data_IF_743089740498
#
_entry.id   IF_743089740498
#
_cell.length_a   1.000
_cell.length_b   1.000
_cell.length_c   1.000
_cell.angle_alpha   90.00
_cell.angle_beta   90.00
_cell.angle_gamma   90.00
#
_symmetry.space_group_name_H-M   'P 1'
#
loop_
_entity.id
_entity.type
_entity.pdbx_description
1 polymer ?
#
# COMPACT_ATOMS: atom_id res chain seq x y z
N UNK A 1 -24.32 -16.11 -0.51
CA UNK A 1 -23.67 -17.59 -0.40
C UNK A 1 -22.30 -17.50 -0.68
N UNK A 2 -21.81 -18.98 0.48
CA UNK A 2 -20.47 -18.82 -0.03
C UNK A 2 -20.64 -19.32 -0.99
N UNK A 3 -19.39 -19.18 -2.34
CA UNK A 3 -19.33 -20.04 -3.92
C UNK A 3 -18.33 -20.83 -4.39
N UNK A 4 -18.14 -21.47 -2.45
CA UNK A 4 -17.08 -22.60 -2.63
C UNK A 4 -16.94 -23.77 -3.63
N UNK A 5 -18.44 -23.58 -3.90
CA UNK A 5 -18.96 -25.15 -4.76
C UNK A 5 -19.65 -24.97 -5.97
N UNK A 6 -19.51 -23.41 -6.38
CA UNK A 6 -19.72 -23.03 -7.63
C UNK A 6 -18.68 -22.86 -8.46
N UNK A 7 -19.07 -24.09 -9.92
CA UNK A 7 -17.78 -23.72 -10.80
C UNK A 7 -17.69 -22.65 -11.32
N UNK A 8 -17.46 -21.55 -10.48
CA UNK A 8 -16.97 -19.83 -11.65
C UNK A 8 -15.60 -20.29 -11.89
N UNK A 9 -14.82 -19.64 -13.01
CA UNK A 9 -13.91 -19.57 -13.54
C UNK A 9 -12.56 -18.76 -12.69
N UNK A 10 -11.77 -18.60 -12.03
CA UNK A 10 -11.07 -17.17 -11.55
C UNK A 10 -11.23 -16.59 -12.12
N UNK A 11 -11.25 -16.11 -13.63
CA UNK A 11 -11.18 -14.61 -14.53
C UNK A 11 -12.88 -14.20 -14.39
N UNK A 12 -13.84 -14.82 -14.29
CA UNK A 12 -15.02 -14.47 -14.14
C UNK A 12 -15.45 -13.72 -12.42
N UNK A 13 -14.66 -14.36 -11.49
CA UNK A 13 -14.69 -14.28 -10.18
C UNK A 13 -14.26 -12.79 -9.85
N UNK A 14 -13.00 -12.28 -10.74
CA UNK A 14 -11.56 -11.02 -10.85
C UNK A 14 -12.47 -10.01 -11.93
N UNK A 15 -13.49 -10.80 -12.44
CA UNK A 15 -14.46 -9.23 -13.56
C UNK A 15 -15.11 -9.36 -12.67
N UNK A 16 -16.20 -9.44 -11.91
CA UNK A 16 -17.06 -9.18 -11.07
C UNK A 16 -16.73 -8.35 -9.62
N UNK A 17 -15.02 -8.55 -9.34
CA UNK A 17 -15.24 -8.27 -7.53
C UNK A 17 -15.88 -6.68 -7.64
N UNK A 18 -15.84 -6.28 -6.40
CA UNK A 18 -16.80 -5.67 -5.84
C UNK A 18 -16.09 -4.51 -5.95
N UNK A 19 -16.42 -3.25 -5.04
CA UNK A 19 -15.54 -2.04 -4.73
C UNK A 19 -14.41 -2.18 -3.91
N UNK A 20 -13.89 -3.63 -3.60
CA UNK A 20 -12.61 -3.88 -2.14
C UNK A 20 -12.19 -4.83 -3.23
N UNK A 21 -12.28 -5.41 -4.32
CA UNK A 21 -11.10 -5.51 -5.01
C UNK A 21 -10.57 -7.37 -4.84
N UNK A 22 -8.90 -7.31 -4.87
CA UNK A 22 -9.25 -8.23 -3.81
C UNK A 22 -9.20 -8.03 -2.29
N UNK A 23 -9.32 -7.18 -1.77
CA UNK A 23 -9.53 -7.01 -0.07
C UNK A 23 -9.90 -7.11 0.44
N UNK A 24 -9.69 -7.83 1.87
CA UNK A 24 -11.49 -8.19 2.81
C UNK A 24 -12.38 -6.89 2.91
N UNK A 25 -13.64 -7.08 3.23
CA UNK A 25 -13.94 -6.13 3.20
C UNK A 25 -14.54 -5.71 4.38
N UNK A 26 -14.28 -6.91 5.39
CA UNK A 26 -14.88 -7.12 6.74
C UNK A 26 -13.21 -6.31 7.84
N UNK A 27 -12.26 -6.94 7.16
CA UNK A 27 -11.10 -6.39 7.99
C UNK A 27 -11.04 -5.13 7.57
N UNK A 28 -11.04 -4.53 6.62
CA UNK A 28 -11.09 -2.88 6.38
C UNK A 28 -12.20 -2.03 7.02
N UNK A 29 -13.73 -2.42 7.31
CA UNK A 29 -14.79 -2.69 7.98
C UNK A 29 -14.25 -2.03 9.42
N UNK A 30 -14.35 -3.12 9.77
CA UNK A 30 -14.31 -3.27 11.78
C UNK A 30 -12.88 -2.72 12.15
N UNK A 31 -11.41 -3.54 11.44
CA UNK A 31 -10.45 -3.42 12.06
C UNK A 31 -9.36 -2.30 11.10
N UNK A 32 -9.99 -1.12 10.32
CA UNK A 32 -9.16 -0.63 9.74
C UNK A 32 -7.90 -1.07 9.09
N UNK A 33 -7.88 -2.64 9.00
CA UNK A 33 -6.81 -3.64 8.38
C UNK A 33 -6.94 -3.62 6.29
N UNK A 34 -6.21 -3.13 5.76
CA UNK A 34 -5.91 -3.48 4.45
C UNK A 34 -5.57 -5.42 4.28
N UNK A 35 -6.32 -5.83 4.45
CA UNK A 35 -5.80 -7.69 4.07
C UNK A 35 -5.88 -8.17 2.96
N UNK A 36 -4.82 -8.09 1.72
CA UNK A 36 -4.48 -8.49 0.52
C UNK A 36 -4.73 -9.84 0.03
N UNK A 37 -5.59 -10.27 -0.33
CA UNK A 37 -6.15 -11.35 -0.46
C UNK A 37 -6.04 -12.64 -1.75
N UNK A 38 -5.14 -11.36 -2.63
CA UNK A 38 -4.54 -12.14 -3.96
C UNK A 38 -4.09 -13.19 -4.40
N UNK A 39 -3.17 -13.55 -3.63
CA UNK A 39 -2.66 -14.77 -3.12
C UNK A 39 -3.20 -15.93 -2.93
N UNK A 40 -4.39 -16.06 -2.51
CA UNK A 40 -5.35 -16.82 -2.34
C UNK A 40 -6.14 -17.54 -3.76
N UNK A 41 -5.88 -18.48 -4.38
CA UNK A 41 -5.73 -18.79 -5.72
C UNK A 41 -7.86 -19.51 -5.06
N UNK A 42 -8.04 -19.60 -3.91
CA UNK A 42 -9.23 -20.55 -3.45
C UNK A 42 -10.61 -19.83 -3.59
N UNK A 43 -11.52 -20.44 -3.91
CA UNK A 43 -13.10 -19.38 -3.67
C UNK A 43 -13.32 -19.79 -2.24
N UNK A 44 -12.57 -20.21 -1.30
CA UNK A 44 -12.72 -21.07 0.04
C UNK A 44 -13.69 -19.98 0.65
N UNK A 45 -13.54 -18.37 0.76
CA UNK A 45 -13.89 -17.34 1.19
C UNK A 45 -14.06 -16.30 0.66
N UNK A 46 -15.01 -16.86 -0.68
CA UNK A 46 -15.82 -15.83 -1.08
C UNK A 46 -16.93 -15.65 -1.33
N UNK A 47 -17.59 -14.53 -0.92
CA UNK A 47 -18.85 -14.46 -0.26
C UNK A 47 -19.91 -13.75 -2.12
N UNK A 48 -20.81 -13.99 -2.25
CA UNK A 48 -21.39 -13.51 -3.57
C UNK A 48 -22.54 -12.30 -2.71
N UNK A 49 -22.93 -11.37 -3.33
CA UNK A 49 -23.95 -10.40 -2.83
C UNK A 49 -24.04 -9.33 -3.95
N UNK A 50 -25.22 -9.11 -4.04
CA UNK A 50 -26.11 -8.13 -5.20
C UNK A 50 -25.10 -8.27 -6.54
N UNK A 51 -24.64 -9.92 -7.18
CA UNK A 51 -23.93 -9.66 -8.18
C UNK A 51 -22.50 -9.47 -8.21
N UNK A 52 -21.60 -9.34 -7.11
CA UNK A 52 -20.63 -9.01 -7.18
C UNK A 52 -19.91 -9.73 -6.42
N UNK A 53 -18.77 -10.22 -5.94
CA UNK A 53 -17.71 -11.09 -5.14
C UNK A 53 -17.17 -10.05 -4.25
N UNK A 54 -16.81 -10.72 -3.03
CA UNK A 54 -15.99 -9.83 -2.00
C UNK A 54 -15.19 -11.27 -1.72
N UNK A 55 -13.99 -10.97 -1.35
CA UNK A 55 -13.37 -11.66 -0.70
C UNK A 55 -12.79 -11.75 0.95
N UNK A 56 -12.60 -12.48 1.52
CA UNK A 56 -12.49 -12.48 2.55
C UNK A 56 -11.00 -12.80 3.32
N UNK A 57 -10.74 -12.75 4.10
CA UNK A 57 -9.63 -13.39 5.02
C UNK A 57 -8.99 -14.10 5.30
N UNK A 58 -10.47 -15.13 5.94
CA UNK A 58 -10.64 -16.01 6.55
C UNK A 58 -11.86 -16.22 6.47
N UNK A 59 -12.13 -17.45 7.34
CA UNK A 59 -13.47 -17.47 7.70
C UNK A 59 -14.84 -17.15 8.72
N UNK A 60 -13.98 -16.41 9.63
CA UNK A 60 -14.32 -15.93 10.52
C UNK A 60 -14.78 -14.63 9.91
N UNK A 61 -14.04 -13.93 8.96
CA UNK A 61 -14.42 -13.00 8.70
C UNK A 61 -15.49 -12.71 7.54
N UNK A 62 -15.30 -14.23 6.42
CA UNK A 62 -16.64 -14.74 6.18
C UNK A 62 -18.05 -14.63 6.44
N UNK A 63 -17.85 -15.46 7.84
CA UNK A 63 -18.86 -15.81 8.83
C UNK A 63 -19.62 -14.32 9.06
N UNK A 64 -18.78 -13.37 9.19
CA UNK A 64 -19.33 -12.02 10.07
C UNK A 64 -20.13 -11.35 8.27
N UNK A 65 -19.39 -11.61 7.68
CA UNK A 65 -20.02 -11.01 6.42
C UNK A 65 -21.39 -11.63 5.78
N UNK A 66 -21.43 -12.87 5.54
CA UNK A 66 -23.08 -13.49 6.04
C UNK A 66 -24.08 -13.37 6.67
N UNK A 67 -23.81 -12.57 7.90
CA UNK A 67 -24.67 -12.29 8.77
C UNK A 67 -24.79 -11.24 8.70
N UNK A 68 -24.43 -10.02 8.08
CA UNK A 68 -24.61 -8.33 8.10
C UNK A 68 -24.01 -8.06 6.33
N UNK A 69 -24.05 -8.42 5.77
CA UNK A 69 -23.46 -8.03 4.44
C UNK A 69 -23.97 -6.69 3.72
N UNK A 70 -24.91 -6.01 4.17
CA UNK A 70 -25.42 -4.60 4.02
C UNK A 70 -24.05 -3.63 4.84
N UNK A 71 -23.49 -4.16 5.74
CA UNK A 71 -22.79 -3.21 7.18
C UNK A 71 -21.65 -3.24 6.12
N UNK A 72 -20.58 -4.72 5.22
CA UNK A 72 -19.85 -4.49 4.70
C UNK A 72 -19.51 -4.50 2.93
N UNK A 73 -20.95 -4.44 2.85
CA UNK A 73 -20.85 -3.91 0.96
C UNK A 73 -21.81 -3.29 0.79
N UNK A 74 -22.00 -1.82 1.41
CA UNK A 74 -23.68 -0.68 1.24
C UNK A 74 -22.96 -0.31 -0.59
N UNK A 75 -24.20 0.22 -0.49
CA UNK A 75 -24.55 1.05 -1.89
C UNK A 75 -23.38 1.89 -2.03
N UNK A 76 -23.48 3.09 -1.33
CA UNK A 76 -22.28 3.47 -0.50
C UNK A 76 -20.97 3.17 0.29
N UNK A 77 -19.94 2.90 -0.18
CA UNK A 77 -18.96 2.53 0.32
C UNK A 77 -18.25 3.14 1.58
N UNK A 78 -19.06 3.45 2.37
CA UNK A 78 -18.22 4.75 3.95
C UNK A 78 -16.60 4.56 4.19
N UNK A 79 -15.84 3.32 3.33
CA UNK A 79 -14.76 3.11 3.22
C UNK A 79 -14.15 2.91 2.14
N UNK A 80 -13.78 3.31 1.22
CA UNK A 80 -13.64 3.14 -0.13
C UNK A 80 -11.49 2.74 0.41
N UNK A 81 -11.67 1.91 -1.05
CA UNK A 81 -9.65 1.62 -0.88
C UNK A 81 -9.49 2.51 -1.04
N UNK A 82 -7.83 2.36 -0.36
CA UNK A 82 -7.13 4.00 -0.39
C UNK A 82 -6.85 3.78 -2.22
N UNK A 83 -6.31 5.04 -2.76
CA UNK A 83 -5.88 4.76 -4.14
C UNK A 83 -4.22 4.05 -4.41
N UNK A 84 -4.48 3.39 -5.44
CA UNK A 84 -2.75 2.20 -5.63
C UNK A 84 -2.01 2.66 -4.93
N UNK A 85 -1.36 4.20 -5.17
CA UNK A 85 -0.20 4.77 -5.39
C UNK A 85 -0.34 5.07 -3.27
N UNK A 86 -1.26 4.91 -2.33
CA UNK A 86 -1.22 4.96 -1.48
C UNK A 86 -1.77 3.41 -0.03
N UNK A 87 -1.28 2.77 -0.96
CA UNK A 87 -1.81 0.94 -0.60
C UNK A 87 -0.48 0.60 0.00
N UNK A 88 -0.05 0.11 1.31
CA UNK A 88 0.96 -0.62 1.96
C UNK A 88 1.30 -1.53 0.50
N UNK A 89 2.31 -1.35 0.07
CA UNK A 89 2.85 -2.37 -0.94
C UNK A 89 3.75 -3.15 -0.59
N UNK A 90 4.64 -4.44 -0.45
CA UNK A 90 5.65 -5.03 -0.18
C UNK A 90 6.75 -4.84 -1.59
N UNK A 91 7.57 -3.45 -1.39
CA UNK A 91 8.60 -3.10 -2.09
C UNK A 91 9.08 -4.49 -2.28
N UNK A 92 9.33 -4.29 -3.61
CA UNK A 92 10.38 -5.25 -4.23
C UNK A 92 11.76 -5.07 -4.42
N UNK A 93 12.33 -6.31 -4.01
CA UNK A 93 14.05 -6.12 -3.74
C UNK A 93 14.47 -5.09 -4.71
N UNK A 94 14.23 -5.47 -5.88
CA UNK A 94 14.52 -4.41 -7.01
C UNK A 94 13.95 -2.73 -7.12
N UNK A 95 13.06 -2.80 -6.51
CA UNK A 95 12.80 -0.84 -6.13
C UNK A 95 13.69 -0.61 -5.17
N UNK A 96 13.74 -1.74 -4.22
CA UNK A 96 14.68 -1.26 -2.86
C UNK A 96 16.05 -0.96 -3.32
N UNK A 97 16.61 -2.00 -3.89
CA UNK A 97 18.13 -1.74 -5.22
C UNK A 97 18.48 -0.57 -5.51
N UNK A 98 17.33 0.02 -7.00
CA UNK A 98 17.00 1.13 -7.81
C UNK A 98 16.80 2.37 -6.68
N UNK A 99 16.61 2.59 -5.34
CA UNK A 99 16.42 3.21 -3.93
C UNK A 99 17.94 3.31 -3.37
N UNK A 100 18.35 2.34 -3.55
CA UNK A 100 20.03 2.20 -2.54
C UNK A 100 21.11 2.36 -3.75
N UNK A 101 20.47 2.30 -5.09
CA UNK A 101 21.57 2.42 -5.87
C UNK A 101 21.83 4.03 -6.69
N UNK A 102 20.50 4.81 -6.14
CA UNK A 102 20.49 6.44 -6.45
C UNK A 102 20.86 7.09 -5.09
N UNK A 103 21.50 6.76 -3.94
CA UNK A 103 22.11 7.12 -2.90
C UNK A 103 23.40 7.62 -3.25
N UNK A 104 23.54 8.59 -3.85
CA UNK A 104 25.32 8.52 -3.39
C UNK A 104 25.41 9.55 -2.64
N UNK A 105 26.63 9.21 -2.00
CA UNK A 105 27.29 10.07 -0.84
C UNK A 105 27.40 11.70 -1.81
N UNK A 106 26.92 12.77 -0.82
CA UNK A 106 27.48 13.74 -0.85
C UNK A 106 29.25 14.12 -0.96
N UNK A 107 29.58 14.86 -1.81
CA UNK A 107 31.16 15.04 -1.54
C UNK A 107 31.50 16.05 -0.77
N UNK A 108 32.46 16.05 -0.19
CA UNK A 108 33.32 16.58 1.37
C UNK A 108 33.43 18.00 0.75
N UNK A 109 34.07 18.39 -0.62
CA UNK A 109 34.57 19.52 -1.32
C UNK A 109 32.90 20.17 -1.45
N UNK A 110 31.98 19.89 -1.51
CA UNK A 110 30.38 20.46 -1.68
C UNK A 110 29.52 20.85 -0.46
N UNK A 111 30.48 20.42 1.22
CA UNK A 111 29.41 20.49 2.23
C UNK A 111 29.60 21.87 2.69
N UNK A 112 27.86 22.15 3.25
CA UNK A 112 27.29 23.01 3.95
C UNK A 112 26.82 22.73 5.22
N UNK A 113 27.32 23.95 6.19
CA UNK A 113 26.89 23.93 7.33
C UNK A 113 25.73 25.02 6.98
N UNK A 114 24.49 24.64 8.19
CA UNK A 114 23.70 25.00 8.19
C UNK A 114 23.26 24.08 9.59
N UNK A 115 22.58 25.40 11.00
CA UNK A 115 21.97 25.14 11.99
C UNK A 115 22.80 23.47 12.83
N UNK A 116 24.16 23.80 13.14
CA UNK A 116 24.89 23.29 13.86
C UNK A 116 25.00 21.65 12.63
N UNK A 117 24.56 21.75 11.68
CA UNK A 117 24.18 19.92 10.89
C UNK A 117 25.13 20.08 9.52
N UNK A 118 25.94 19.55 9.62
CA UNK A 118 26.68 19.56 8.07
C UNK A 118 25.88 18.53 7.30
N UNK A 119 25.96 19.16 5.63
CA UNK A 119 25.10 18.77 4.70
C UNK A 119 26.39 18.74 3.81
N UNK A 120 26.27 17.17 3.24
CA UNK A 120 26.94 17.05 2.13
C UNK A 120 26.81 17.13 0.77
N UNK A 121 26.92 17.65 -0.09
CA UNK A 121 25.94 17.80 -1.67
C UNK A 121 26.73 17.30 -2.77
N UNK A 122 26.18 16.68 -3.49
CA UNK A 122 26.62 15.61 -4.78
C UNK A 122 27.39 16.60 -5.73
N UNK A 123 27.25 18.30 -6.09
CA UNK A 123 27.80 18.80 -6.89
C UNK A 123 28.50 20.71 -6.95
N UNK A 124 28.67 21.02 -7.27
CA UNK A 124 28.94 22.62 -7.15
C UNK A 124 27.64 23.42 -7.19
N UNK A 125 26.87 23.07 -8.04
CA UNK A 125 25.48 24.01 -8.40
C UNK A 125 24.35 23.69 -7.05
N UNK A 126 24.71 22.82 -6.33
CA UNK A 126 23.88 22.29 -5.07
C UNK A 126 24.16 22.84 -3.90
N UNK A 127 24.89 24.01 -3.15
CA UNK A 127 24.99 24.36 -2.23
C UNK A 127 24.64 25.94 -2.62
N UNK A 128 24.55 26.24 -3.59
CA UNK A 128 23.57 27.07 -3.99
C UNK A 128 22.11 27.17 -3.97
N UNK A 129 22.03 26.50 -4.34
CA UNK A 129 20.86 25.81 -3.84
C UNK A 129 20.55 25.86 -3.35
N UNK A 130 20.79 24.72 -2.03
CA UNK A 130 20.25 24.87 -0.85
C UNK A 130 20.27 25.95 -0.19
N UNK A 131 21.36 26.88 -0.59
CA UNK A 131 21.03 28.43 0.31
C UNK A 131 20.10 29.24 -0.54
N UNK A 132 19.69 29.19 -0.80
CA UNK A 132 18.07 29.43 -1.50
C UNK A 132 17.03 28.68 -0.98
N UNK A 133 16.99 27.59 -0.69
CA UNK A 133 15.84 27.20 -0.52
C UNK A 133 15.72 26.12 0.06
N UNK A 134 16.07 26.37 1.68
CA UNK A 134 16.42 25.65 2.79
C UNK A 134 15.60 24.96 2.77
N UNK A 135 14.21 25.90 3.08
CA UNK A 135 12.93 25.02 3.46
C UNK A 135 12.77 23.53 2.97
N UNK A 136 13.14 23.48 1.89
CA UNK A 136 12.47 22.63 1.00
C UNK A 136 13.83 20.98 1.59
N UNK A 137 14.49 21.49 2.01
CA UNK A 137 15.61 20.47 2.15
C UNK A 137 16.41 20.05 3.97
N UNK A 138 15.80 21.20 4.43
CA UNK A 138 16.54 21.03 5.93
C UNK A 138 15.39 20.10 6.76
N UNK A 139 14.08 19.71 6.25
CA UNK A 139 13.33 19.17 7.15
C UNK A 139 12.70 17.66 6.11
N UNK A 140 13.63 17.28 5.25
CA UNK A 140 13.25 15.93 4.45
C UNK A 140 13.54 15.14 5.49
N UNK A 141 12.65 14.45 6.08
CA UNK A 141 12.70 12.57 6.73
C UNK A 141 13.28 12.27 5.95
N UNK A 142 14.43 11.84 6.04
CA UNK A 142 15.02 10.49 5.45
C UNK A 142 13.84 9.64 5.29
N UNK A 143 13.87 8.89 4.36
CA UNK A 143 13.14 7.42 4.41
C UNK A 143 14.21 6.10 5.54
N UNK A 144 13.18 5.69 6.50
CA UNK A 144 14.27 5.84 7.68
C UNK A 144 15.02 4.11 7.38
N UNK A 145 15.65 3.99 6.45
CA UNK A 145 16.42 2.66 6.11
C UNK A 145 17.45 3.18 5.64
N UNK A 146 18.87 3.19 6.13
CA UNK A 146 20.19 2.94 5.94
C UNK A 146 20.26 1.51 6.01
N UNK A 147 20.96 1.17 4.92
CA UNK A 147 21.42 -0.06 5.23
C UNK A 147 21.86 -0.89 6.49
N UNK A 148 21.94 -2.31 7.04
CA UNK A 148 23.10 -2.33 7.98
C UNK A 148 25.13 -2.22 7.99
N UNK A 149 25.63 -2.38 8.31
CA UNK A 149 26.95 -2.19 8.49
C UNK A 149 27.91 -3.64 7.60
#
# INVERSE_FOLDING_TARGET
ASISDLCISPQELINRLGEYEHYCPVSLTLRNELVDCSATTRTDYVAEYRGRYYRMAGPKELQQFLDDPERFAPIEPRKILPAPNRRPHRQTEAETKAIYECLVLGQQEFAVEYRDKLYFLLNEGAPEKFMRQLEKYWNIRLPNKLPPP
#
